data_IF_871338210546
#
_entry.id   IF_871338210546
#
_cell.length_a   1.000
_cell.length_b   1.000
_cell.length_c   1.000
_cell.angle_alpha   90.00
_cell.angle_beta   90.00
_cell.angle_gamma   90.00
#
_symmetry.space_group_name_H-M   'P 1'
#
loop_
_entity.id
_entity.type
_entity.pdbx_description
1 polymer ?
#
# COMPACT_ATOMS: atom_id res chain seq x y z
N UNK A 1 -5.19 3.77 -7.82
CA UNK A 1 -4.65 2.58 -6.80
C UNK A 1 -5.48 1.42 -6.79
N UNK A 2 -6.84 1.67 -5.81
CA UNK A 2 -7.37 0.92 -5.46
C UNK A 2 -8.29 -0.42 -6.54
N UNK A 3 -8.42 0.01 -7.44
CA UNK A 3 -9.25 -0.56 -8.81
C UNK A 3 -7.87 -1.31 -9.76
N UNK A 4 -6.76 -0.47 -9.35
CA UNK A 4 -5.15 -1.14 -9.91
C UNK A 4 -4.83 -2.33 -9.08
N UNK A 5 -4.66 -2.32 -7.64
CA UNK A 5 -4.24 -2.96 -7.11
C UNK A 5 -5.33 -4.41 -7.04
N UNK A 6 -5.98 -4.31 -7.61
CA UNK A 6 -7.19 -5.70 -7.68
C UNK A 6 -7.63 -5.94 -6.57
N UNK A 7 -7.93 -4.68 -5.33
CA UNK A 7 -8.43 -4.51 -3.72
C UNK A 7 -9.67 -3.27 -4.01
N UNK A 8 -10.43 -4.09 -3.26
CA UNK A 8 -11.78 -2.94 -2.93
C UNK A 8 -10.83 -1.54 -1.97
N UNK A 9 -11.19 -0.35 -2.08
CA UNK A 9 -11.30 0.77 -1.59
C UNK A 9 -11.03 0.38 0.24
N UNK A 10 -12.04 -0.29 0.88
CA UNK A 10 -12.17 -0.74 1.84
C UNK A 10 -11.09 -1.15 2.29
N UNK A 11 -10.46 -1.95 1.40
CA UNK A 11 -9.11 -2.97 1.87
C UNK A 11 -8.27 -2.01 1.60
N UNK A 12 -7.68 -1.36 0.79
CA UNK A 12 -6.98 0.32 0.95
C UNK A 12 -6.98 0.85 2.28
N UNK A 13 -8.11 1.49 2.43
CA UNK A 13 -8.63 2.60 3.67
C UNK A 13 -8.03 1.66 4.70
N UNK A 14 -8.20 0.12 4.84
CA UNK A 14 -8.13 -0.71 6.38
C UNK A 14 -6.24 -0.79 6.18
N UNK A 15 -5.64 -1.09 5.15
CA UNK A 15 -4.33 -1.27 5.30
C UNK A 15 -3.52 0.31 5.71
N UNK A 16 -4.04 1.72 5.37
CA UNK A 16 -3.43 2.73 5.42
C UNK A 16 -3.91 2.94 7.23
N UNK A 17 -4.99 2.62 7.53
CA UNK A 17 -5.41 3.07 9.02
C UNK A 17 -5.28 2.20 9.68
N UNK A 18 -4.74 0.95 9.42
CA UNK A 18 -4.52 0.03 11.13
C UNK A 18 -3.34 -0.63 10.55
N UNK A 19 -2.30 -0.19 9.30
CA UNK A 19 -1.09 -0.71 9.20
C UNK A 19 -1.05 -2.47 9.05
N UNK A 20 -2.63 -2.93 8.83
CA UNK A 20 -2.48 -4.38 8.52
C UNK A 20 -3.47 -4.26 6.95
N UNK A 21 -2.51 -4.99 6.37
CA UNK A 21 -2.93 -5.24 4.91
C UNK A 21 -2.80 -6.85 4.95
N UNK A 22 -3.51 -7.54 4.27
CA UNK A 22 -3.30 -8.86 3.85
C UNK A 22 -2.44 -9.34 2.49
N UNK A 23 -1.90 -10.48 2.13
CA UNK A 23 -1.23 -10.60 0.78
C UNK A 23 -1.21 -10.05 -0.99
N UNK A 24 -2.67 -10.08 -0.40
CA UNK A 24 -3.59 -9.73 -1.42
C UNK A 24 -3.39 -8.25 -2.09
N UNK A 25 -3.41 -7.15 -1.23
CA UNK A 25 -3.11 -5.87 -1.34
C UNK A 25 -1.59 -5.88 -1.58
N UNK A 26 -0.84 -6.13 -0.37
CA UNK A 26 1.00 -6.12 -1.39
C UNK A 26 1.37 -7.08 -2.76
N UNK A 27 0.46 -7.45 -2.97
CA UNK A 27 0.64 -8.68 -4.03
C UNK A 27 0.29 -7.53 -5.17
N UNK A 28 -0.63 -6.72 -5.24
CA UNK A 28 -0.92 -5.88 -6.18
C UNK A 28 -0.19 -4.51 -5.91
N UNK A 29 -0.05 -3.64 -5.29
CA UNK A 29 0.90 -2.91 -4.91
C UNK A 29 2.05 -2.93 -5.34
N UNK A 30 2.83 -4.43 -5.01
CA UNK A 30 4.12 -4.87 -5.80
C UNK A 30 3.64 -4.44 -7.51
N UNK A 31 2.51 -5.13 -8.10
CA UNK A 31 2.59 -5.17 -9.33
C UNK A 31 2.05 -3.62 -10.06
N UNK A 32 1.63 -3.02 -9.19
CA UNK A 32 1.38 -1.46 -9.70
C UNK A 32 2.73 -0.43 -9.08
N UNK A 33 3.45 -1.03 -8.71
CA UNK A 33 4.67 -0.41 -8.26
C UNK A 33 5.88 -0.83 -9.39
N UNK A 34 5.68 -1.78 -9.89
CA UNK A 34 6.41 -2.45 -10.79
C UNK A 34 5.99 -1.52 -12.48
N UNK A 35 4.70 -1.63 -12.73
CA UNK A 35 4.18 -1.29 -13.88
C UNK A 35 4.25 0.64 -13.79
N UNK A 36 4.61 1.08 -12.67
CA UNK A 36 5.04 2.63 -12.72
C UNK A 36 6.26 3.11 -12.51
N UNK A 37 7.27 1.86 -12.33
CA UNK A 37 9.06 2.03 -11.98
C UNK A 37 8.69 2.77 -10.70
N UNK A 38 7.89 2.50 -9.67
CA UNK A 38 8.14 3.32 -8.26
C UNK A 38 8.22 1.81 -7.30
N UNK A 39 9.23 2.32 -6.62
CA UNK A 39 10.13 1.63 -5.60
C UNK A 39 9.17 0.98 -4.23
N UNK A 40 8.70 -0.20 -4.56
CA UNK A 40 7.65 -0.61 -3.27
C UNK A 40 7.87 -0.51 -2.21
N UNK A 41 9.11 -0.57 -2.04
CA UNK A 41 9.63 -0.09 -0.24
C UNK A 41 9.62 1.20 0.30
N UNK A 42 8.91 1.97 -0.55
CA UNK A 42 8.54 4.10 -0.06
C UNK A 42 7.02 3.52 0.23
N UNK A 43 6.58 2.52 -0.30
CA UNK A 43 4.82 2.62 -0.63
C UNK A 43 4.61 1.79 0.83
N UNK A 44 5.59 0.67 1.60
CA UNK A 44 5.33 -0.13 2.80
C UNK A 44 5.96 1.01 3.42
N UNK A 45 7.12 1.52 3.76
CA UNK A 45 7.73 2.03 4.65
C UNK A 45 7.76 3.41 5.05
N UNK A 46 6.64 3.87 3.92
CA UNK A 46 5.73 4.85 4.63
C UNK A 46 4.59 4.93 5.54
N UNK A 47 4.14 3.54 6.01
CA UNK A 47 3.44 3.40 6.87
C UNK A 47 4.12 3.54 8.26
N UNK A 48 5.40 3.58 8.30
CA UNK A 48 6.06 3.58 9.37
C UNK A 48 6.45 4.99 9.78
N UNK A 49 6.41 5.83 8.71
CA UNK A 49 7.31 7.52 8.48
C UNK A 49 5.51 8.32 9.02
N UNK A 50 4.89 7.95 8.97
CA UNK A 50 3.72 8.83 9.34
C UNK A 50 3.85 8.61 10.92
N UNK A 51 4.47 8.48 11.47
CA UNK A 51 4.73 7.85 13.44
C UNK A 51 5.62 9.14 13.68
N UNK A 52 6.11 9.81 12.50
CA UNK A 52 7.40 11.22 12.80
C UNK A 52 6.59 12.41 12.35
N UNK A 53 5.50 13.12 12.57
CA UNK A 53 5.33 14.44 12.31
C UNK A 53 5.09 14.58 14.24
N UNK A 54 5.72 15.38 14.30
CA UNK A 54 5.94 16.51 16.07
C UNK A 54 4.51 16.95 16.06
#
# INVERSE_FOLDING_TARGET
>A
MARELGVSRTTVSKAISRGKAGSKFFGGLMEYCEANNLNFRDYVLLSSEKEKKE
#
